data_IF_877103490403
#
_entry.id   IF_877103490403
#
_cell.length_a   1.000
_cell.length_b   1.000
_cell.length_c   1.000
_cell.angle_alpha   90.00
_cell.angle_beta   90.00
_cell.angle_gamma   90.00
#
_symmetry.space_group_name_H-M   'P 1'
#
loop_
_entity.id
_entity.type
_entity.pdbx_description
1 polymer ?
#
# COMPACT_ATOMS: atom_id res chain seq x y z
N UNK A 1 67.73 -17.82 -11.18
CA UNK A 1 67.36 -17.51 -9.83
C UNK A 1 66.08 -17.34 -10.00
N UNK A 2 64.86 -18.60 -9.98
CA UNK A 2 63.60 -18.36 -10.42
C UNK A 2 62.55 -17.89 -8.74
N UNK A 3 62.38 -16.56 -8.82
CA UNK A 3 61.51 -16.13 -7.93
C UNK A 3 59.79 -16.36 -8.02
N UNK A 4 59.26 -17.76 -7.02
CA UNK A 4 58.00 -17.67 -6.78
C UNK A 4 57.49 -17.09 -6.51
N UNK A 5 56.25 -16.38 -7.17
CA UNK A 5 55.35 -15.26 -6.37
C UNK A 5 53.74 -16.39 -6.11
N UNK A 6 54.02 -16.52 -4.80
CA UNK A 6 52.54 -17.24 -3.90
C UNK A 6 51.67 -16.15 -3.96
N UNK A 7 50.75 -16.05 -4.33
CA UNK A 7 49.58 -15.52 -4.29
C UNK A 7 48.43 -16.13 -2.93
N UNK A 8 48.64 -15.05 -1.96
CA UNK A 8 47.72 -15.59 -0.90
C UNK A 8 46.47 -15.18 -1.34
N UNK A 9 45.33 -16.08 -1.27
CA UNK A 9 43.98 -15.44 -1.59
C UNK A 9 43.43 -15.68 0.00
N UNK A 10 43.38 -14.16 0.36
CA UNK A 10 42.53 -13.90 1.83
C UNK A 10 40.78 -14.11 1.44
N UNK A 11 39.69 -15.30 1.82
CA UNK A 11 38.92 -14.83 1.25
C UNK A 11 38.14 -14.27 2.94
N UNK A 12 37.65 -13.26 2.28
CA UNK A 12 36.71 -12.49 3.41
C UNK A 12 35.53 -13.25 3.62
N UNK A 13 34.89 -13.72 4.34
CA UNK A 13 33.67 -14.08 4.86
C UNK A 13 33.11 -13.11 5.48
N UNK A 14 32.40 -12.74 4.78
CA UNK A 14 31.40 -11.84 4.94
C UNK A 14 30.41 -12.45 6.14
N UNK A 15 30.23 -11.70 7.52
CA UNK A 15 29.00 -12.54 8.08
C UNK A 15 27.61 -12.29 8.01
N UNK A 16 26.59 -13.52 7.65
CA UNK A 16 25.49 -13.82 7.12
C UNK A 16 25.21 -12.35 8.40
N UNK A 17 24.52 -11.72 8.30
CA UNK A 17 23.25 -11.00 9.06
C UNK A 17 22.37 -12.08 9.02
N UNK A 18 22.33 -12.31 10.27
CA UNK A 18 20.79 -12.65 10.90
C UNK A 18 19.66 -11.75 10.84
N UNK A 19 18.42 -11.91 10.61
CA UNK A 19 17.30 -11.00 9.99
C UNK A 19 16.82 -10.58 10.90
N UNK A 20 16.04 -9.48 11.66
CA UNK A 20 16.27 -9.14 12.60
C UNK A 20 15.13 -9.63 13.07
N UNK A 21 14.79 -10.00 14.20
CA UNK A 21 14.14 -10.82 15.17
C UNK A 21 12.26 -10.04 15.08
N UNK A 22 11.14 -10.83 14.51
CA UNK A 22 9.92 -10.58 14.08
C UNK A 22 9.55 -9.51 15.57
N UNK A 23 8.69 -8.33 15.21
CA UNK A 23 8.54 -7.77 16.47
C UNK A 23 7.71 -8.64 17.62
N UNK A 24 7.85 -8.94 18.56
CA UNK A 24 6.86 -9.59 19.57
C UNK A 24 5.76 -8.82 19.41
N UNK A 25 4.90 -9.91 19.62
CA UNK A 25 3.57 -9.37 19.30
C UNK A 25 3.17 -8.75 21.02
N UNK A 26 2.33 -7.19 20.33
CA UNK A 26 2.27 -6.45 20.80
C UNK A 26 0.88 -6.87 21.53
N UNK A 27 0.97 -7.17 23.22
CA UNK A 27 -0.75 -7.51 23.87
C UNK A 27 -1.80 -6.19 23.50
N UNK A 28 -2.86 -6.90 22.66
CA UNK A 28 -3.63 -5.47 22.53
C UNK A 28 -4.56 -5.29 23.69
N UNK A 29 -5.02 -4.60 24.50
CA UNK A 29 -5.66 -4.09 24.97
C UNK A 29 -6.89 -3.97 24.55
N UNK A 30 -8.00 -4.01 25.35
CA UNK A 30 -9.32 -4.14 25.43
C UNK A 30 -9.65 -2.76 24.64
N UNK A 31 -10.14 -2.54 23.83
CA UNK A 31 -11.24 -3.52 22.99
C UNK A 31 -11.09 -4.50 21.66
N UNK A 32 -9.72 -4.30 21.62
CA UNK A 32 -8.88 -4.82 20.29
C UNK A 32 -8.54 -6.54 20.58
N UNK A 33 -8.45 -7.03 22.04
CA UNK A 33 -7.93 -8.29 22.21
C UNK A 33 -8.57 -9.09 22.05
N UNK A 34 -10.26 -8.85 21.49
CA UNK A 34 -10.58 -9.90 20.99
C UNK A 34 -10.37 -10.50 19.42
N UNK A 35 -10.21 -9.37 18.53
CA UNK A 35 -9.49 -9.33 17.10
C UNK A 35 -8.54 -10.66 17.27
N UNK A 36 -7.64 -10.81 17.88
CA UNK A 36 -6.23 -11.69 18.68
C UNK A 36 -6.99 -13.02 18.47
N UNK A 37 -8.19 -12.90 19.26
CA UNK A 37 -8.63 -14.45 19.17
C UNK A 37 -9.63 -14.78 18.52
N UNK A 38 -9.96 -14.06 17.52
CA UNK A 38 -10.80 -14.29 16.27
C UNK A 38 -10.06 -15.45 15.16
N UNK A 39 -8.81 -15.75 15.44
CA UNK A 39 -8.62 -16.57 14.16
C UNK A 39 -7.60 -14.91 13.50
N UNK A 40 -7.94 -13.94 12.90
CA UNK A 40 -7.58 -12.97 12.65
C UNK A 40 -5.99 -12.59 12.74
N UNK A 41 -5.37 -12.86 11.46
CA UNK A 41 -3.61 -12.80 11.45
C UNK A 41 -3.69 -10.96 11.47
N UNK A 42 -2.68 -10.54 12.70
CA UNK A 42 -1.95 -9.12 12.50
C UNK A 42 -0.77 -9.75 12.93
N UNK A 43 -0.05 -8.65 11.86
CA UNK A 43 1.09 -8.55 12.06
C UNK A 43 1.96 -7.64 12.65
N UNK A 44 0.40 -6.37 12.90
CA UNK A 44 0.74 -5.22 14.05
C UNK A 44 -0.50 -4.83 15.08
N UNK A 45 -0.51 -5.14 16.00
CA UNK A 45 -2.03 -4.73 16.56
C UNK A 45 -1.74 -3.53 17.62
N UNK A 46 -1.08 -2.08 17.70
CA UNK A 46 -0.79 -1.12 18.66
C UNK A 46 -2.19 -0.28 18.68
N UNK A 47 -2.62 -0.42 20.40
CA UNK A 47 -3.56 0.78 20.48
C UNK A 47 -3.16 1.89 20.86
N UNK A 48 -2.12 2.33 21.04
CA UNK A 48 -1.41 3.54 21.54
C UNK A 48 -1.80 4.73 20.87
N UNK A 49 -2.12 5.90 21.17
CA UNK A 49 -2.23 7.41 20.15
C UNK A 49 -3.41 6.89 19.70
N UNK A 50 -3.17 7.21 18.07
CA UNK A 50 -4.45 6.41 17.22
C UNK A 50 -4.80 5.25 16.67
N UNK A 51 -3.99 4.51 17.35
CA UNK A 51 -3.31 3.57 16.87
C UNK A 51 -3.08 2.41 15.60
N UNK A 52 -2.25 1.49 15.41
CA UNK A 52 -1.84 0.97 14.28
C UNK A 52 -2.74 -0.39 14.07
N UNK A 53 -2.62 -1.13 12.66
CA UNK A 53 -2.59 -2.28 12.50
C UNK A 53 -2.70 -2.73 11.12
N UNK A 54 -1.85 -3.87 11.08
CA UNK A 54 -1.52 -4.53 9.90
C UNK A 54 -2.24 -5.95 10.20
N UNK A 55 -3.27 -6.17 9.05
CA UNK A 55 -4.19 -7.13 9.18
C UNK A 55 -3.94 -8.07 7.75
N UNK A 56 -3.68 -9.36 7.66
CA UNK A 56 -3.26 -10.03 6.53
C UNK A 56 -4.37 -10.83 6.46
N UNK A 57 -5.09 -11.08 5.12
CA UNK A 57 -6.05 -11.77 4.79
C UNK A 57 -4.96 -12.64 3.64
N UNK A 58 -5.06 -14.03 4.35
CA UNK A 58 -4.32 -15.17 2.81
C UNK A 58 -3.34 -15.54 3.81
N UNK A 59 -2.50 -16.68 2.83
CA UNK A 59 -0.78 -16.68 3.25
C UNK A 59 0.04 -15.67 3.04
N UNK A 60 0.23 -15.55 3.47
CA UNK A 60 1.87 -14.38 3.29
C UNK A 60 3.19 -15.19 3.19
N UNK A 61 3.24 -15.97 3.79
CA UNK A 61 4.30 -17.17 3.71
C UNK A 61 4.36 -17.21 2.11
N UNK A 62 3.55 -18.13 1.81
CA UNK A 62 3.31 -18.86 0.44
C UNK A 62 2.69 -17.79 -1.14
N UNK A 63 2.56 -16.71 -0.80
CA UNK A 63 1.99 -15.14 -1.57
C UNK A 63 2.72 -15.29 -2.77
N UNK A 64 2.04 -14.92 -3.81
CA UNK A 64 3.03 -14.68 -5.55
C UNK A 64 2.34 -13.48 -5.66
N UNK A 65 1.71 -13.00 -5.07
CA UNK A 65 1.32 -11.98 -5.46
C UNK A 65 0.64 -11.09 -4.11
N UNK A 66 0.80 -9.85 -3.42
CA UNK A 66 0.32 -9.46 -2.27
C UNK A 66 0.24 -8.00 -2.28
N UNK A 67 -1.22 -7.61 -1.90
CA UNK A 67 -1.73 -6.49 -2.31
C UNK A 67 -1.39 -5.63 -1.20
N UNK A 68 -1.01 -4.23 -0.72
CA UNK A 68 -1.06 -3.64 0.42
C UNK A 68 -2.05 -2.48 0.29
N UNK A 69 -2.91 -2.33 0.95
CA UNK A 69 -4.20 -1.32 0.88
C UNK A 69 -3.87 -0.57 1.93
N UNK A 70 -3.78 0.95 1.48
CA UNK A 70 -3.24 1.90 2.25
C UNK A 70 -4.06 3.12 2.73
N UNK A 71 -4.37 3.30 3.91
CA UNK A 71 -6.25 4.34 3.93
C UNK A 71 -5.69 5.87 3.53
N UNK A 72 -6.89 6.27 3.55
CA UNK A 72 -6.61 7.84 3.66
C UNK A 72 -6.97 8.53 4.98
N UNK A 73 -6.96 10.03 5.14
CA UNK A 73 -7.43 11.14 6.44
C UNK A 73 -8.01 10.40 7.21
N UNK A 74 -8.18 10.51 8.75
CA UNK A 74 -9.20 10.14 9.61
C UNK A 74 -9.53 8.74 10.05
N UNK A 75 -8.36 7.97 9.50
CA UNK A 75 -8.66 6.24 9.49
C UNK A 75 -7.48 6.34 11.73
N UNK A 76 -8.24 5.72 11.82
CA UNK A 76 -7.90 5.63 13.18
C UNK A 76 -7.55 3.62 13.36
N UNK A 77 -7.53 3.28 14.44
CA UNK A 77 -7.90 2.01 15.13
C UNK A 77 -8.86 1.56 15.63
N UNK A 78 -9.47 2.80 16.05
CA UNK A 78 -10.87 2.34 16.30
C UNK A 78 -12.40 2.13 14.88
N UNK A 79 -11.99 2.43 13.79
CA UNK A 79 -12.19 2.71 12.48
C UNK A 79 -11.72 1.64 11.43
N UNK A 80 -10.77 0.67 12.22
CA UNK A 80 -10.62 -0.33 11.49
C UNK A 80 -11.35 -1.12 10.84
N UNK A 81 -12.20 -1.64 11.15
CA UNK A 81 -13.61 -2.55 11.07
C UNK A 81 -14.61 -1.71 10.90
N UNK A 82 -14.90 -1.00 11.47
CA UNK A 82 -16.35 -0.39 11.26
C UNK A 82 -16.47 0.90 10.41
N UNK A 83 -15.27 1.56 9.88
CA UNK A 83 -15.08 2.61 9.16
C UNK A 83 -15.53 4.23 9.68
N UNK A 84 -15.03 4.88 9.02
CA UNK A 84 -15.32 6.26 9.61
C UNK A 84 -16.47 6.49 10.45
N UNK A 85 -17.28 7.01 10.70
CA UNK A 85 -18.79 7.86 11.24
C UNK A 85 -19.05 6.02 11.24
N UNK A 86 -19.10 5.13 11.04
CA UNK A 86 -19.78 4.19 11.27
C UNK A 86 -19.63 3.32 10.02
N UNK A 87 -20.01 3.66 8.77
CA UNK A 87 -19.40 3.61 7.19
C UNK A 87 -18.33 2.83 7.13
N UNK A 88 -19.24 1.65 7.10
CA UNK A 88 -18.17 0.33 6.74
C UNK A 88 -17.44 0.04 5.81
N UNK A 89 -18.29 0.39 4.28
CA UNK A 89 -17.33 0.73 3.48
C UNK A 89 -15.79 1.40 3.29
N UNK A 90 -15.71 2.38 4.13
CA UNK A 90 -14.89 3.55 4.80
C UNK A 90 -13.91 2.37 5.72
N UNK A 91 -13.55 1.42 6.17
CA UNK A 91 -13.36 0.65 7.36
C UNK A 91 -12.05 0.10 6.38
N UNK A 92 -11.11 -0.02 6.80
CA UNK A 92 -10.00 -0.52 6.14
C UNK A 92 -9.85 -2.22 5.70
N UNK A 93 -9.82 -2.69 6.78
CA UNK A 93 -10.54 -4.46 6.92
C UNK A 93 -11.48 -4.61 6.25
N UNK A 94 -12.61 -3.62 6.39
CA UNK A 94 -13.56 -4.37 4.81
C UNK A 94 -13.11 -4.06 3.40
N UNK A 95 -12.57 -3.37 3.22
CA UNK A 95 -12.37 -2.92 2.16
C UNK A 95 -11.14 -4.09 1.60
N UNK A 96 -10.13 -4.45 2.22
CA UNK A 96 -9.19 -5.66 1.95
C UNK A 96 -10.27 -7.17 1.93
N UNK A 97 -11.00 -7.48 2.92
CA UNK A 97 -11.80 -8.64 2.54
C UNK A 97 -12.95 -8.45 1.74
N UNK A 98 -13.43 -7.65 1.04
CA UNK A 98 -13.68 -7.26 -0.21
C UNK A 98 -12.86 -7.64 -1.39
N UNK A 99 -11.70 -7.04 -1.57
CA UNK A 99 -10.29 -7.47 -2.88
C UNK A 99 -9.75 -8.81 -2.23
N UNK A 100 -9.84 -9.02 -1.21
CA UNK A 100 -9.04 -10.52 -1.29
C UNK A 100 -10.36 -11.86 -1.34
N UNK A 101 -12.19 -11.32 -1.46
CA UNK A 101 -12.97 -12.47 -2.30
C UNK A 101 -12.74 -12.19 -3.71
N UNK A 102 -12.97 -10.95 -4.25
CA UNK A 102 -12.39 -10.56 -5.37
C UNK A 102 -11.73 -11.32 -6.23
N UNK A 103 -10.76 -11.52 -5.46
CA UNK A 103 -9.58 -11.82 -6.06
C UNK A 103 -9.73 -13.81 -6.23
N UNK A 104 -10.40 -14.49 -5.07
CA UNK A 104 -10.72 -15.79 -5.23
C UNK A 104 -11.49 -15.93 -5.98
N UNK A 105 -12.84 -15.04 -5.99
CA UNK A 105 -13.59 -15.59 -7.19
C UNK A 105 -13.36 -15.50 -8.37
N UNK A 106 -12.19 -14.43 -9.28
CA UNK A 106 -11.92 -14.28 -10.08
C UNK A 106 -11.16 -15.85 -10.22
N UNK A 107 -9.95 -16.15 -9.19
CA UNK A 107 -8.94 -17.16 -10.00
C UNK A 107 -8.77 -17.73 -8.23
N UNK A 108 -10.08 -18.76 -7.96
CA UNK A 108 -9.54 -19.98 -6.61
C UNK A 108 -8.42 -20.40 -6.12
N UNK A 109 -7.63 -20.59 -7.49
CA UNK A 109 -6.27 -21.14 -7.44
C UNK A 109 -4.90 -19.77 -7.10
N UNK A 110 -5.40 -18.83 -7.18
CA UNK A 110 -4.30 -17.88 -6.96
C UNK A 110 -3.71 -17.95 -5.82
N UNK A 111 -2.47 -17.80 -5.77
CA UNK A 111 -1.81 -17.56 -4.29
C UNK A 111 -1.05 -15.93 -3.51
N UNK A 112 -2.57 -15.69 -3.44
CA UNK A 112 -2.66 -13.99 -3.09
C UNK A 112 -2.63 -14.26 -1.39
N UNK A 113 -2.72 -12.73 -1.29
CA UNK A 113 -2.35 -12.05 0.09
C UNK A 113 -2.65 -10.56 -0.22
N UNK A 114 -3.91 -10.17 0.75
CA UNK A 114 -4.54 -8.61 1.09
C UNK A 114 -4.10 -8.45 2.00
N UNK A 115 -2.78 -7.17 2.43
CA UNK A 115 -2.61 -6.22 3.47
C UNK A 115 -3.99 -5.31 3.80
N UNK A 116 -4.63 -5.00 4.83
CA UNK A 116 -5.25 -3.77 5.30
C UNK A 116 -3.78 -3.14 6.12
N UNK A 117 -3.53 -2.09 5.54
CA UNK A 117 -1.89 -1.46 5.89
C UNK A 117 -2.89 0.19 7.01
N UNK A 118 -2.61 0.09 7.77
CA UNK A 118 -2.54 0.89 8.75
C UNK A 118 -1.46 1.01 9.85
N UNK A 119 -0.20 1.41 9.28
CA UNK A 119 0.96 1.36 9.74
C UNK A 119 1.61 3.06 9.94
N UNK A 120 0.99 3.74 9.44
CA UNK A 120 1.08 5.29 9.88
C UNK A 120 -0.01 6.03 10.62
N UNK A 121 0.10 7.45 10.73
CA UNK A 121 -0.89 7.99 11.58
C UNK A 121 -1.24 9.14 10.62
N UNK A 122 -2.54 8.77 10.09
CA UNK A 122 -3.23 9.51 8.66
C UNK A 122 -3.46 11.09 9.51
N UNK A 123 -3.63 12.30 8.81
CA UNK A 123 -3.72 13.62 9.22
C UNK A 123 -5.23 13.44 9.13
N UNK A 124 -5.64 14.55 10.36
CA UNK A 124 -7.11 14.39 10.64
C UNK A 124 -7.90 15.66 9.90
N UNK A 125 -9.16 15.16 9.26
CA UNK A 125 -9.79 15.91 8.86
C UNK A 125 -9.46 16.78 7.51
N UNK A 126 -9.84 17.59 6.65
CA UNK A 126 -9.60 18.31 5.97
C UNK A 126 -8.75 19.64 6.56
N UNK A 127 -7.47 19.41 6.83
CA UNK A 127 -6.86 20.30 7.75
C UNK A 127 -5.90 20.50 6.89
N UNK A 128 -4.64 22.06 7.43
CA UNK A 128 -3.10 22.00 6.90
C UNK A 128 -2.63 20.90 7.10
N UNK A 129 -2.36 20.52 7.74
CA UNK A 129 -1.77 18.68 7.82
C UNK A 129 -2.28 17.43 6.89
N UNK A 130 -3.29 17.51 6.48
CA UNK A 130 -3.99 16.85 5.35
C UNK A 130 -3.57 17.67 4.44
N UNK A 131 -3.83 19.08 4.00
CA UNK A 131 -3.01 19.63 2.69
C UNK A 131 -0.99 19.34 2.39
N UNK A 132 -0.93 19.06 3.75
CA UNK A 132 0.74 18.58 3.61
C UNK A 132 0.90 17.46 3.51
N UNK A 133 2.51 17.50 2.67
CA UNK A 133 3.22 16.04 2.87
C UNK A 133 3.67 15.51 3.58
N UNK A 134 4.34 16.06 4.94
CA UNK A 134 4.57 15.47 6.14
C UNK A 134 4.06 14.42 6.10
N UNK A 135 2.89 14.27 6.99
CA UNK A 135 2.36 12.94 7.30
C UNK A 135 2.78 11.75 6.23
N UNK A 136 2.38 12.17 5.02
CA UNK A 136 2.30 11.06 4.08
C UNK A 136 3.99 11.08 3.48
N UNK A 137 5.01 11.82 4.54
CA UNK A 137 6.31 11.41 4.08
C UNK A 137 6.64 10.34 5.30
N UNK A 138 6.47 10.27 5.94
CA UNK A 138 6.31 9.12 7.82
C UNK A 138 6.14 7.98 7.26
N UNK A 139 4.59 8.11 6.80
CA UNK A 139 3.82 6.94 6.29
C UNK A 139 4.66 6.02 5.40
N UNK A 140 5.20 7.07 4.25
CA UNK A 140 5.95 6.36 3.06
C UNK A 140 7.02 5.41 3.39
N UNK A 141 7.88 6.22 4.77
CA UNK A 141 9.21 5.14 5.41
C UNK A 141 8.73 4.77 5.79
N UNK A 142 7.46 4.32 6.80
CA UNK A 142 6.64 3.39 7.41
C UNK A 142 6.66 2.14 6.33
N UNK A 143 5.82 2.30 5.32
CA UNK A 143 5.19 1.80 4.66
C UNK A 143 6.29 1.06 3.40
N UNK A 144 7.28 1.57 2.81
CA UNK A 144 8.76 0.97 2.57
C UNK A 144 9.63 0.16 3.64
N UNK A 145 9.44 0.23 4.91
CA UNK A 145 10.12 -0.81 5.99
C UNK A 145 9.02 -1.77 5.68
N UNK A 146 7.77 -1.75 5.83
CA UNK A 146 7.27 -2.91 5.94
C UNK A 146 6.94 -3.84 4.66
N UNK A 147 7.64 -2.79 3.33
CA UNK A 147 7.04 -3.80 2.14
C UNK A 147 8.42 -4.79 1.74
N UNK A 148 9.74 -4.30 2.24
CA UNK A 148 11.24 -4.77 2.33
C UNK A 148 10.89 -5.86 3.65
N UNK A 149 10.09 -6.47 4.36
CA UNK A 149 9.75 -7.87 5.06
C UNK A 149 9.30 -8.38 4.81
N UNK A 150 8.46 -8.22 3.42
CA UNK A 150 7.56 -9.24 2.52
C UNK A 150 8.25 -10.00 1.96
N UNK A 151 7.30 -11.06 2.10
CA UNK A 151 8.38 -12.46 0.99
C UNK A 151 9.02 -12.18 -0.34
N UNK A 152 10.45 -11.82 -0.86
CA UNK A 152 11.23 -11.63 -1.66
C UNK A 152 10.73 -11.58 -3.31
N UNK A 153 10.07 -13.04 -3.09
CA UNK A 153 9.64 -13.78 -4.54
C UNK A 153 8.27 -12.88 -4.71
N UNK A 154 7.65 -12.45 -3.84
CA UNK A 154 6.35 -12.44 -4.34
C UNK A 154 5.73 -10.63 -5.05
N UNK A 155 5.40 -10.47 -5.95
CA UNK A 155 4.88 -9.06 -6.70
C UNK A 155 3.92 -8.35 -6.19
N UNK A 156 4.62 -7.13 -5.31
CA UNK A 156 3.66 -6.20 -4.94
C UNK A 156 3.08 -5.24 -5.52
N UNK A 157 1.82 -5.12 -5.31
CA UNK A 157 0.74 -3.92 -5.80
C UNK A 157 0.24 -2.63 -4.79
N UNK A 158 0.64 -1.83 -4.45
CA UNK A 158 0.31 -1.19 -3.42
C UNK A 158 -1.29 -0.47 -3.95
N UNK A 159 -1.94 -0.05 -2.68
CA UNK A 159 -3.04 0.47 -3.25
C UNK A 159 -3.28 1.47 -2.34
N UNK A 160 -3.40 3.19 -2.73
CA UNK A 160 -3.65 4.22 -1.77
C UNK A 160 -5.04 4.28 -2.38
N UNK A 161 -5.76 4.69 -0.85
CA UNK A 161 -7.02 5.55 -0.87
C UNK A 161 -6.74 7.09 -0.58
N UNK A 162 -7.68 8.00 -1.29
CA UNK A 162 -7.12 9.56 -1.03
C UNK A 162 -6.25 9.95 -0.68
N UNK A 163 -5.60 10.14 0.36
CA UNK A 163 -4.36 10.74 0.57
C UNK A 163 -3.46 9.84 1.35
N UNK A 164 -3.76 8.34 1.18
CA UNK A 164 -2.89 6.88 0.72
C UNK A 164 -2.36 7.00 -0.57
N UNK A 165 -2.99 7.34 -1.06
CA UNK A 165 -2.25 7.43 -2.24
C UNK A 165 -1.16 8.29 -2.48
N UNK A 166 -1.06 9.19 -1.84
CA UNK A 166 0.46 10.16 -1.74
C UNK A 166 1.51 9.30 -1.00
N UNK A 167 1.18 8.06 0.14
CA UNK A 167 1.41 7.63 1.32
C UNK A 167 2.59 7.06 0.05
N UNK A 168 1.80 5.96 -0.98
CA UNK A 168 2.21 4.99 -1.84
C UNK A 168 3.18 5.63 -2.65
N UNK A 169 2.39 6.52 -3.38
CA UNK A 169 3.47 7.59 -4.49
C UNK A 169 4.54 8.04 -4.14
N UNK A 170 4.74 8.42 -3.12
CA UNK A 170 6.54 8.69 -2.35
C UNK A 170 6.63 7.23 -1.73
N UNK A 171 6.23 6.50 -1.45
CA UNK A 171 6.98 5.12 -0.96
C UNK A 171 7.49 4.05 -2.37
N UNK A 172 6.52 3.93 -3.54
CA UNK A 172 7.26 3.31 -4.48
C UNK A 172 8.29 3.37 -5.25
N UNK A 173 9.05 4.78 -5.40
CA UNK A 173 10.60 4.80 -6.26
C UNK A 173 11.19 4.19 -5.03
N UNK A 174 11.38 3.73 -3.83
CA UNK A 174 12.23 3.30 -2.96
C UNK A 174 11.81 1.62 -2.87
N UNK A 175 11.02 0.80 -3.88
CA UNK A 175 10.56 -0.23 -3.36
C UNK A 175 10.57 -0.66 -5.50
N UNK A 176 11.94 -1.40 -5.77
CA UNK A 176 11.48 -1.58 -7.31
C UNK A 176 11.25 -3.36 -7.46
N UNK A 177 10.80 -3.77 -6.77
CA UNK A 177 9.44 -4.51 -6.50
C UNK A 177 7.98 -4.54 -6.05
N UNK A 178 7.74 -3.56 -5.95
CA UNK A 178 6.67 -2.72 -7.04
C UNK A 178 6.22 -3.07 -8.15
N UNK A 179 5.13 -4.10 -8.32
CA UNK A 179 5.01 -3.83 -10.01
C UNK A 179 3.80 -2.81 -10.32
N UNK A 180 3.22 -2.73 -9.46
CA UNK A 180 1.63 -1.90 -9.51
C UNK A 180 1.60 -1.23 -8.40
N UNK A 181 0.83 0.46 -8.49
CA UNK A 181 0.42 1.52 -7.86
C UNK A 181 -1.19 1.58 -7.95
N UNK A 182 -2.14 1.44 -7.03
CA UNK A 182 -3.65 1.88 -7.47
C UNK A 182 -4.20 3.27 -7.26
N UNK A 183 -4.41 3.95 -7.77
CA UNK A 183 -4.61 5.50 -7.05
C UNK A 183 -5.95 5.57 -6.71
N UNK A 184 -6.87 5.10 -5.75
CA UNK A 184 -8.30 5.19 -5.60
C UNK A 184 -8.75 6.81 -5.39
N UNK A 185 -9.30 7.42 -5.84
CA UNK A 185 -10.14 9.11 -5.32
C UNK A 185 -8.85 9.92 -5.01
N UNK A 186 -7.78 9.94 -5.64
CA UNK A 186 -6.60 10.28 -5.00
C UNK A 186 -6.36 11.89 -5.48
N UNK A 187 -6.25 12.86 -4.47
CA UNK A 187 -5.60 14.44 -4.86
C UNK A 187 -4.19 14.59 -5.65
N UNK A 188 -3.57 13.46 -5.45
CA UNK A 188 -1.91 13.62 -5.88
C UNK A 188 -1.06 12.30 -5.58
N UNK A 189 0.12 12.09 -5.94
CA UNK A 189 0.97 11.18 -5.20
C UNK A 189 2.02 11.87 -5.09
N UNK A 190 2.54 13.05 -5.08
CA UNK A 190 3.97 13.75 -4.89
C UNK A 190 4.70 13.70 -6.04
N UNK A 191 4.19 12.82 -7.07
CA UNK A 191 5.02 12.69 -8.20
C UNK A 191 4.54 13.38 -9.86
N UNK A 192 4.99 14.07 -10.53
CA UNK A 192 3.85 14.99 -11.69
C UNK A 192 3.81 14.25 -12.69
N UNK A 193 4.38 13.03 -12.63
CA UNK A 193 3.63 11.82 -13.82
C UNK A 193 4.15 10.51 -13.07
N UNK A 194 3.39 9.44 -14.02
CA UNK A 194 3.65 8.02 -13.21
C UNK A 194 5.08 7.04 -13.29
N UNK A 195 5.88 8.15 -14.65
CA UNK A 195 7.14 7.91 -14.65
C UNK A 195 8.37 7.45 -13.53
N UNK A 196 7.81 8.88 -12.33
CA UNK A 196 8.34 9.24 -11.17
C UNK A 196 7.65 8.59 -10.30
N UNK A 197 7.17 7.21 -10.50
CA UNK A 197 6.72 6.46 -9.25
C UNK A 197 7.36 4.93 -9.24
N UNK A 198 8.81 5.10 -9.99
CA UNK A 198 9.95 3.78 -9.85
C UNK A 198 9.66 2.83 -10.81
N UNK A 199 9.09 3.06 -11.92
CA UNK A 199 9.31 1.84 -13.00
C UNK A 199 7.51 0.93 -12.65
N UNK A 200 6.80 1.07 -11.77
CA UNK A 200 5.72 0.35 -11.49
C UNK A 200 4.54 1.23 -12.24
N UNK A 201 3.20 0.11 -12.96
CA UNK A 201 2.28 0.55 -13.61
C UNK A 201 1.62 1.58 -12.64
N UNK A 202 0.79 2.39 -12.96
CA UNK A 202 0.14 3.71 -12.76
C UNK A 202 -0.89 3.27 -13.17
N UNK A 203 -2.11 3.14 -11.68
CA UNK A 203 -3.24 2.60 -12.32
C UNK A 203 -4.33 4.07 -11.19
N UNK A 204 -5.18 4.51 -12.19
CA UNK A 204 -6.01 5.41 -11.72
C UNK A 204 -7.74 5.03 -11.83
N UNK A 205 -8.65 5.13 -10.56
CA UNK A 205 -9.95 5.83 -10.98
C UNK A 205 -10.35 6.81 -10.02
N UNK A 206 -11.03 8.01 -10.45
CA UNK A 206 -11.99 9.01 -9.69
C UNK A 206 -13.23 8.76 -10.57
N UNK A 207 -14.28 8.82 -9.55
CA UNK A 207 -15.64 8.71 -9.76
C UNK A 207 -16.24 10.18 -9.91
N UNK A 208 -17.16 9.99 -11.17
CA UNK A 208 -17.60 11.23 -11.52
C UNK A 208 -18.28 12.54 -10.11
N UNK A 209 -18.84 11.90 -9.42
CA UNK A 209 -19.22 12.41 -7.92
C UNK A 209 -17.96 12.60 -6.72
N UNK A 210 -17.01 11.84 -7.13
CA UNK A 210 -16.40 12.07 -5.88
C UNK A 210 -15.44 13.35 -5.79
N UNK A 211 -16.09 14.12 -4.47
CA UNK A 211 -15.65 15.20 -4.39
C UNK A 211 -13.89 15.87 -4.34
N UNK A 212 -13.19 14.86 -4.29
CA UNK A 212 -11.49 15.08 -4.61
C UNK A 212 -11.65 15.72 -5.78
N UNK A 213 -12.38 15.56 -6.91
CA UNK A 213 -12.40 16.39 -7.81
C UNK A 213 -11.93 17.90 -7.36
N UNK A 214 -12.47 18.46 -6.61
CA UNK A 214 -12.25 19.85 -6.37
C UNK A 214 -11.18 20.39 -5.65
N UNK A 215 -10.57 19.03 -5.33
CA UNK A 215 -9.09 19.31 -4.71
C UNK A 215 -7.94 20.06 -5.54
N UNK A 216 -7.40 21.30 -5.39
CA UNK A 216 -6.52 21.50 -6.85
C UNK A 216 -5.64 21.03 -6.61
N UNK A 217 -4.85 20.86 -7.86
CA UNK A 217 -3.41 20.10 -8.54
C UNK A 217 -2.61 20.70 -8.61
N UNK A 218 -2.23 21.81 -6.86
CA UNK A 218 -0.93 22.33 -7.06
C UNK A 218 -0.30 21.62 -5.70
N UNK A 219 1.23 21.80 -5.97
CA UNK A 219 1.89 21.51 -4.98
C UNK A 219 3.39 22.97 -5.27
N UNK A 220 3.88 23.36 -3.97
CA UNK A 220 4.04 24.35 -3.53
C UNK A 220 5.59 24.00 -2.15
N UNK A 221 6.51 23.59 -2.35
CA UNK A 221 7.14 22.39 -1.49
C UNK A 221 6.16 21.62 -0.75
N UNK A 222 5.84 21.80 0.40
CA UNK A 222 4.91 20.76 1.34
C UNK A 222 3.88 20.88 0.76
N UNK A 223 3.10 21.98 0.56
CA UNK A 223 1.94 22.14 0.63
C UNK A 223 1.31 21.77 -1.06
N UNK A 224 -0.08 20.92 -0.76
CA UNK A 224 -0.63 19.89 -2.24
C UNK A 224 -0.03 19.53 -2.41
N UNK A 225 -0.85 17.97 -3.30
CA UNK A 225 -0.31 16.57 -3.45
C UNK A 225 0.21 16.65 -4.65
N UNK A 226 0.29 17.72 -5.69
CA UNK A 226 0.80 17.71 -7.42
C UNK A 226 -0.37 17.63 -7.82
N UNK A 227 0.15 16.70 -9.25
CA UNK A 227 -0.83 16.45 -10.60
C UNK A 227 -1.69 15.11 -9.75
N UNK A 228 -2.84 15.52 -9.73
CA UNK A 228 -4.19 14.25 -9.98
C UNK A 228 -3.40 13.30 -11.01
N UNK A 229 -3.27 11.89 -10.71
CA UNK A 229 -3.23 10.64 -11.06
C UNK A 229 -4.32 9.97 -12.55
N UNK A 230 -5.14 10.84 -12.20
CA UNK A 230 -6.84 10.77 -12.99
C UNK A 230 -6.77 11.88 -14.46
N UNK A 231 -5.47 12.53 -14.17
CA UNK A 231 -5.24 13.89 -15.48
C UNK A 231 -4.44 13.12 -16.24
N UNK A 232 -4.52 12.98 -17.40
CA UNK A 232 -4.11 12.38 -18.53
C UNK A 232 -2.75 12.51 -19.00
N UNK A 233 -2.15 13.64 -18.51
CA UNK A 233 -0.89 14.48 -18.42
C UNK A 233 -0.03 13.81 -16.96
N UNK A 234 -0.33 13.01 -16.19
CA UNK A 234 0.02 12.36 -15.14
C UNK A 234 0.50 10.76 -15.78
N UNK A 235 -0.12 10.34 -17.01
CA UNK A 235 0.14 9.06 -17.69
C UNK A 235 -0.49 7.94 -17.02
N UNK A 236 -0.63 8.09 -15.67
CA UNK A 236 -1.82 6.86 -15.33
C UNK A 236 -2.69 5.99 -16.03
N UNK A 237 -2.60 4.79 -15.82
CA UNK A 237 -3.60 4.08 -16.99
C UNK A 237 -5.05 3.93 -15.84
N UNK A 238 -6.34 4.51 -16.84
CA UNK A 238 -7.61 4.70 -16.25
C UNK A 238 -8.26 3.22 -15.53
N UNK A 239 -8.65 3.51 -14.40
CA UNK A 239 -9.77 2.18 -14.20
C UNK A 239 -10.80 2.77 -14.26
N UNK A 240 -12.04 1.61 -14.27
CA UNK A 240 -13.34 1.81 -14.78
C UNK A 240 -14.06 2.47 -13.34
N UNK A 241 -14.96 3.43 -13.27
CA UNK A 241 -15.70 3.35 -12.44
C UNK A 241 -17.33 3.47 -11.93
N UNK A 242 -17.68 2.56 -13.22
CA UNK A 242 -19.15 2.53 -12.81
C UNK A 242 -19.11 1.75 -11.62
N UNK A 243 -20.45 1.94 -10.85
CA UNK A 243 -21.07 1.28 -9.42
C UNK A 243 -20.14 1.78 -8.53
N UNK A 244 -19.35 2.96 -8.97
CA UNK A 244 -18.62 3.24 -7.85
C UNK A 244 -19.25 5.13 -7.21
N UNK A 245 -19.87 4.89 -5.97
CA UNK A 245 -20.37 5.99 -5.66
C UNK A 245 -20.02 6.89 -4.64
N UNK A 246 -19.40 8.44 -4.86
CA UNK A 246 -18.63 9.33 -4.42
C UNK A 246 -17.45 8.69 -4.06
N UNK A 247 -16.82 9.45 -2.55
CA UNK A 247 -15.51 9.46 -2.42
C UNK A 247 -14.72 7.74 -2.06
N UNK A 248 -15.64 6.76 -1.46
CA UNK A 248 -15.43 5.72 -0.52
C UNK A 248 -15.88 4.31 -1.12
N UNK A 249 -16.44 4.49 -2.30
CA UNK A 249 -17.22 3.35 -2.83
C UNK A 249 -16.28 2.15 -4.18
N UNK A 250 -14.90 2.89 -3.94
CA UNK A 250 -14.05 2.27 -5.61
C UNK A 250 -13.93 1.02 -4.70
N UNK A 251 -14.13 0.23 -4.00
CA UNK A 251 -13.79 -0.97 -3.21
C UNK A 251 -14.84 -1.77 -2.52
N UNK A 252 -16.21 -1.27 -2.86
CA UNK A 252 -17.21 -2.46 -2.62
C UNK A 252 -17.91 -3.38 -3.55
N UNK A 253 -18.32 -3.80 -2.50
CA UNK A 253 -18.71 -5.40 -3.90
C UNK A 253 -19.74 -5.00 -4.98
N UNK A 254 -19.40 -5.18 -6.21
CA UNK A 254 -19.86 -5.25 -7.54
C UNK A 254 -19.43 -3.64 -8.51
N UNK A 255 -18.59 -3.16 -7.66
CA UNK A 255 -18.25 -1.65 -8.77
C UNK A 255 -17.23 -2.53 -9.46
N UNK A 256 -17.03 -1.68 -10.57
CA UNK A 256 -16.39 -2.07 -11.62
C UNK A 256 -14.32 -1.80 -11.26
N UNK A 257 -14.80 -0.62 -10.71
CA UNK A 257 -12.98 -0.89 -10.08
C UNK A 257 -12.37 -1.73 -8.71
N UNK A 258 -13.49 -2.17 -7.83
CA UNK A 258 -13.35 -3.41 -6.93
C UNK A 258 -12.67 -4.99 -8.43
N UNK A 259 -13.44 -4.88 -9.45
CA UNK A 259 -13.21 -6.26 -10.35
C UNK A 259 -11.96 -6.25 -11.09
N UNK A 260 -11.59 -4.77 -11.40
CA UNK A 260 -10.34 -4.14 -12.16
C UNK A 260 -8.93 -4.39 -11.56
N UNK A 261 -9.12 -3.60 -9.78
CA UNK A 261 -8.33 -3.69 -9.01
C UNK A 261 -7.63 -5.32 -8.95
N UNK A 262 -8.71 -6.05 -8.82
CA UNK A 262 -7.97 -7.66 -8.96
C UNK A 262 -7.50 -8.36 -9.93
N UNK A 263 -8.14 -7.69 -10.84
CA UNK A 263 -7.21 -8.26 -12.59
C UNK A 263 -5.66 -7.36 -12.27
N UNK A 264 -5.44 -6.46 -11.76
CA UNK A 264 -4.47 -5.77 -11.45
C UNK A 264 -3.15 -6.47 -10.11
N UNK A 265 -3.97 -7.06 -9.36
CA UNK A 265 -2.90 -7.73 -8.67
C UNK A 265 -2.39 -9.36 -9.21
N UNK A 266 -4.24 -9.97 -9.96
CA UNK A 266 -3.92 -11.00 -10.30
C UNK A 266 -2.54 -11.02 -11.72
N UNK A 267 -2.65 -10.00 -12.65
CA UNK A 267 -1.70 -9.63 -13.96
C UNK A 267 -0.39 -8.99 -13.40
N UNK A 268 0.16 -8.89 -12.13
CA UNK A 268 1.25 -8.18 -12.04
C UNK A 268 2.79 -7.89 -13.55
N UNK A 269 2.89 -6.53 -13.82
CA UNK A 269 3.97 -6.39 -14.56
C UNK A 269 4.91 -7.53 -14.31
N UNK A 270 6.00 -7.61 -15.31
CA UNK A 270 6.88 -8.53 -15.03
C UNK A 270 8.29 -7.80 -14.40
N UNK A 271 8.54 -8.13 -13.40
CA UNK A 271 9.80 -7.42 -12.43
C UNK A 271 11.05 -7.00 -13.50
N UNK A 272 11.57 -5.86 -13.83
CA UNK A 272 12.70 -5.70 -14.39
C UNK A 272 13.82 -6.41 -14.07
N UNK A 273 14.18 -7.14 -14.66
CA UNK A 273 15.26 -8.75 -14.16
C UNK A 273 16.57 -7.99 -13.97
N UNK A 274 16.90 -6.41 -13.42
CA UNK A 274 17.41 -5.41 -13.19
C UNK A 274 18.40 -4.85 -11.81
N UNK A 275 17.93 -5.75 -10.82
CA UNK A 275 18.20 -5.33 -9.32
C UNK A 275 19.35 -6.46 -8.74
N UNK A 276 19.63 -7.90 -8.88
CA UNK A 276 20.12 -8.73 -8.20
C UNK A 276 21.93 -8.76 -9.46
N UNK A 277 22.32 -7.85 -10.03
CA UNK A 277 24.00 -7.64 -10.53
C UNK A 277 24.47 -6.75 -10.25
N UNK A 278 24.95 -6.47 -8.58
CA UNK A 278 26.03 -5.64 -8.44
C UNK A 278 26.13 -5.72 -6.88
#
# INVERSE_FOLDING_TARGET
MRISLTLLLLSLALPLQAAPPAPAPVRAGEPYASWARSGRQFLTLDPRGDGRAVEVLGDLASAERIAVLVPGVDTRLRDFDRGLGGVSRRAPAVQARAVYAELHAADPGARVAVVAWLGYDPPEGLSLDSARDLRARTGAAELTTFVRTLPARAAVTLIGHSYGALVVGLAAPQLPRVTDVVALGAPGMGASTAAGLGGARVWSALAADDWIRRIPQLRVGHLGHGRRPSSPAFGALPLPTTGVTGHDGYLCPGSATLSAVAAVILNPSPQSATADAA
#
